data_IF_027476620748
#
_entry.id   IF_027476620748
#
_cell.length_a   1.000
_cell.length_b   1.000
_cell.length_c   1.000
_cell.angle_alpha   90.00
_cell.angle_beta   90.00
_cell.angle_gamma   90.00
#
_symmetry.space_group_name_H-M   'P 1'
#
loop_
_entity.id
_entity.type
_entity.pdbx_description
1 polymer ?
#
# COMPACT_ATOMS: atom_id res chain seq x y z
N UNK A 1 -20.38 -13.18 -23.87
CA UNK A 1 -19.88 -11.59 -22.82
C UNK A 1 -19.60 -12.27 -21.55
N UNK A 2 -18.11 -11.99 -21.27
CA UNK A 2 -17.61 -13.00 -20.42
C UNK A 2 -18.06 -12.08 -18.93
N UNK A 3 -18.27 -12.78 -17.67
CA UNK A 3 -18.71 -12.18 -16.42
C UNK A 3 -17.88 -11.35 -16.12
N UNK A 4 -15.96 -11.28 -16.46
CA UNK A 4 -15.11 -10.22 -16.13
C UNK A 4 -15.50 -8.77 -16.58
N UNK A 5 -15.79 -8.61 -18.07
CA UNK A 5 -16.42 -7.62 -18.48
C UNK A 5 -17.86 -6.96 -17.80
N UNK A 6 -18.50 -7.37 -17.67
CA UNK A 6 -19.66 -7.19 -16.76
C UNK A 6 -18.87 -6.39 -15.06
N UNK A 7 -18.48 -7.24 -14.54
CA UNK A 7 -17.44 -6.35 -13.49
C UNK A 7 -16.84 -5.47 -14.05
N UNK A 8 -16.21 -5.33 -14.78
CA UNK A 8 -15.30 -3.94 -15.42
C UNK A 8 -16.48 -2.86 -15.56
N UNK A 9 -17.62 -3.32 -16.27
CA UNK A 9 -18.81 -2.18 -16.21
C UNK A 9 -19.42 -1.79 -15.20
N UNK A 10 -19.47 -2.52 -14.35
CA UNK A 10 -20.90 -2.45 -12.93
C UNK A 10 -19.12 -1.31 -11.66
N UNK A 11 -17.97 -1.53 -11.73
CA UNK A 11 -17.13 -0.74 -11.47
C UNK A 11 -16.90 0.99 -12.34
N UNK A 12 -17.24 0.14 -13.50
CA UNK A 12 -17.03 1.67 -14.17
C UNK A 12 -17.93 2.58 -13.92
N UNK A 13 -19.05 1.98 -13.78
CA UNK A 13 -20.86 2.54 -13.44
C UNK A 13 -20.51 3.67 -11.94
N UNK A 14 -19.92 2.79 -10.78
CA UNK A 14 -20.17 3.12 -9.18
C UNK A 14 -19.30 4.33 -9.38
N UNK A 15 -17.31 4.09 -10.43
CA UNK A 15 -16.79 5.46 -10.23
C UNK A 15 -17.28 6.84 -10.98
N UNK A 16 -18.09 5.76 -12.07
CA UNK A 16 -18.43 7.38 -13.01
C UNK A 16 -19.60 8.03 -12.16
N UNK A 17 -20.55 7.63 -11.62
CA UNK A 17 -21.91 8.10 -11.51
C UNK A 17 -21.87 8.81 -9.68
N UNK A 18 -20.93 7.79 -8.77
CA UNK A 18 -20.51 8.10 -7.87
C UNK A 18 -21.65 7.56 -6.88
N UNK A 19 -21.85 8.06 -5.71
CA UNK A 19 -22.74 7.28 -4.23
C UNK A 19 -23.93 7.19 -4.90
N UNK A 20 -24.23 8.03 -5.67
CA UNK A 20 -25.71 8.24 -5.95
C UNK A 20 -26.13 7.13 -7.06
N UNK A 21 -25.18 6.14 -7.47
CA UNK A 21 -25.57 4.86 -7.91
C UNK A 21 -26.33 3.88 -7.49
N UNK A 22 -26.70 3.06 -8.22
CA UNK A 22 -27.41 1.98 -7.42
C UNK A 22 -27.09 1.47 -5.93
N UNK A 23 -27.90 0.71 -5.38
CA UNK A 23 -27.66 0.08 -3.99
C UNK A 23 -26.49 -1.15 -4.80
N UNK A 24 -26.99 -1.56 -5.65
CA UNK A 24 -26.13 -2.97 -6.51
C UNK A 24 -24.44 -2.38 -6.37
N UNK A 25 -23.89 -1.02 -6.70
CA UNK A 25 -22.57 -1.11 -6.78
C UNK A 25 -21.91 -0.49 -5.63
N UNK A 26 -22.94 0.26 -4.20
CA UNK A 26 -21.96 0.04 -3.31
C UNK A 26 -21.81 -1.40 -2.59
N UNK A 27 -22.84 -2.02 -2.79
CA UNK A 27 -22.68 -3.47 -2.16
C UNK A 27 -21.55 -4.02 -2.77
N UNK A 28 -21.42 -4.12 -4.14
CA UNK A 28 -20.50 -4.36 -4.90
C UNK A 28 -19.01 -3.95 -4.42
N UNK A 29 -18.98 -2.71 -4.23
CA UNK A 29 -17.86 -1.93 -3.64
C UNK A 29 -17.48 -2.51 -2.16
N UNK A 30 -18.28 -3.04 -1.33
CA UNK A 30 -18.35 -3.16 -0.04
C UNK A 30 -17.60 -4.76 0.49
N UNK A 31 -18.45 -5.28 -0.54
CA UNK A 31 -18.11 -6.68 -1.27
C UNK A 31 -16.21 -6.68 -1.75
N UNK A 32 -16.12 -6.30 -2.12
CA UNK A 32 -14.70 -6.04 -3.29
C UNK A 32 -13.99 -5.61 -2.01
N UNK A 33 -13.90 -4.88 -1.30
CA UNK A 33 -12.49 -3.99 -0.48
C UNK A 33 -12.53 -5.34 0.64
N UNK A 34 -13.97 -5.94 0.96
CA UNK A 34 -13.76 -7.27 2.37
C UNK A 34 -13.09 -8.44 1.31
N UNK A 35 -13.48 -9.02 0.31
CA UNK A 35 -12.56 -9.81 -0.48
C UNK A 35 -11.01 -9.24 -0.88
N UNK A 36 -10.67 -8.43 -0.79
CA UNK A 36 -9.34 -7.90 -0.99
C UNK A 36 -8.67 -8.05 0.31
N UNK A 37 -8.97 -7.20 1.49
CA UNK A 37 -8.75 -7.04 2.66
C UNK A 37 -8.07 -8.09 3.25
N UNK A 38 -8.90 -9.65 2.55
CA UNK A 38 -8.51 -10.73 3.62
C UNK A 38 -8.05 -11.75 2.49
N UNK A 39 -7.62 -11.11 1.07
CA UNK A 39 -6.99 -12.11 -0.30
C UNK A 39 -5.11 -12.21 0.68
N UNK A 40 -4.77 -13.91 0.32
CA UNK A 40 -3.74 -13.95 0.15
C UNK A 40 -2.42 -13.23 -0.27
N UNK A 41 -3.07 -12.13 -1.27
CA UNK A 41 -2.23 -11.80 -2.06
C UNK A 41 -2.07 -10.28 -1.37
N UNK A 42 -2.86 -9.58 -0.99
CA UNK A 42 -3.26 -8.79 0.21
C UNK A 42 -1.67 -9.43 1.63
N UNK A 43 -2.01 -10.25 2.14
CA UNK A 43 -1.01 -10.56 3.15
C UNK A 43 0.33 -10.98 2.85
N UNK A 44 0.30 -11.44 1.69
CA UNK A 44 1.90 -11.75 1.26
C UNK A 44 2.69 -10.81 1.15
N UNK A 45 1.84 -9.18 0.71
CA UNK A 45 2.44 -7.83 0.59
C UNK A 45 2.59 -7.35 1.90
N UNK A 46 1.37 -7.54 2.84
CA UNK A 46 1.95 -7.06 4.20
C UNK A 46 3.19 -7.94 4.53
N UNK A 47 3.47 -9.28 4.68
CA UNK A 47 4.01 -9.87 4.80
C UNK A 47 5.71 -9.65 4.41
N UNK A 48 5.81 -9.12 3.18
CA UNK A 48 6.49 -8.49 2.54
C UNK A 48 7.40 -7.13 3.25
N UNK A 49 6.44 -6.33 3.79
CA UNK A 49 7.15 -5.31 4.76
C UNK A 49 7.37 -5.61 6.11
N UNK A 50 6.63 -6.48 6.52
CA UNK A 50 6.97 -6.84 8.02
C UNK A 50 8.28 -7.81 7.94
N UNK A 51 8.58 -8.86 6.91
CA UNK A 51 9.96 -9.14 7.18
C UNK A 51 11.54 -8.34 6.30
N UNK A 52 10.95 -7.41 5.83
CA UNK A 52 11.78 -6.36 5.62
C UNK A 52 12.50 -5.45 6.95
N UNK A 53 11.24 -5.09 7.97
CA UNK A 53 11.16 -4.91 9.16
C UNK A 53 11.71 -5.43 10.17
N UNK A 54 12.25 -6.80 10.41
CA UNK A 54 12.69 -7.84 10.81
C UNK A 54 11.63 -8.65 11.75
N UNK A 55 10.35 -8.44 11.38
CA UNK A 55 9.06 -9.27 11.86
C UNK A 55 9.18 -10.63 11.28
N UNK A 56 9.89 -11.28 11.30
CA UNK A 56 9.73 -12.54 10.76
C UNK A 56 9.39 -13.59 11.67
N UNK A 57 8.34 -14.56 10.85
CA UNK A 57 7.80 -15.69 11.71
C UNK A 57 8.08 -16.36 12.52
N UNK A 58 9.33 -16.40 12.76
CA UNK A 58 10.41 -17.16 13.81
C UNK A 58 9.75 -16.61 15.05
N UNK A 59 9.96 -15.23 14.81
CA UNK A 59 9.36 -14.34 16.44
C UNK A 59 8.24 -15.45 17.37
N UNK A 60 7.73 -15.56 16.34
CA UNK A 60 6.33 -16.39 16.81
C UNK A 60 6.74 -18.22 17.27
N UNK A 61 7.51 -18.40 16.87
CA UNK A 61 8.04 -20.15 17.03
C UNK A 61 7.83 -20.11 18.43
N UNK A 62 7.02 -21.45 18.81
CA UNK A 62 6.89 -22.55 20.35
C UNK A 62 7.95 -23.25 20.09
N UNK A 63 8.29 -23.84 21.21
CA UNK A 63 8.86 -24.94 20.91
C UNK A 63 8.10 -26.00 21.84
N UNK A 64 7.80 -26.97 21.09
CA UNK A 64 6.97 -28.19 21.43
C UNK A 64 7.21 -29.72 21.51
N UNK A 65 7.00 -30.36 22.77
CA UNK A 65 7.07 -32.01 22.60
C UNK A 65 5.27 -32.11 22.46
N UNK A 66 6.03 -33.39 21.94
CA UNK A 66 4.61 -34.51 22.71
C UNK A 66 4.51 -34.98 23.89
N UNK A 67 3.13 -34.88 24.51
CA UNK A 67 3.06 -35.00 25.50
C UNK A 67 2.44 -36.52 25.60
N UNK A 68 2.11 -37.10 27.06
CA UNK A 68 1.95 -38.28 27.14
C UNK A 68 0.55 -38.69 26.59
N UNK A 69 0.00 -37.47 26.36
CA UNK A 69 -1.92 -37.91 26.03
C UNK A 69 -1.78 -37.57 24.00
N UNK A 70 0.14 -37.92 23.44
CA UNK A 70 0.11 -37.77 22.05
C UNK A 70 -0.35 -36.27 21.74
N UNK A 71 -0.68 -35.24 22.24
CA UNK A 71 -0.69 -33.89 21.47
C UNK A 71 0.46 -32.94 21.68
N UNK A 72 0.76 -32.04 21.05
CA UNK A 72 1.99 -30.81 20.96
C UNK A 72 1.28 -30.15 22.38
N UNK A 73 2.59 -29.84 23.10
CA UNK A 73 2.56 -28.87 24.24
C UNK A 73 3.84 -28.27 24.21
N UNK A 74 3.59 -27.13 24.66
CA UNK A 74 4.62 -26.31 24.80
C UNK A 74 5.80 -26.29 25.79
N UNK A 75 6.84 -26.01 25.28
CA UNK A 75 7.84 -26.64 26.64
C UNK A 75 8.97 -25.06 27.01
N UNK A 76 8.68 -24.83 28.43
CA UNK A 76 9.20 -23.64 28.91
C UNK A 76 10.62 -23.83 29.66
N UNK A 77 10.61 -24.69 29.79
CA UNK A 77 12.11 -25.29 30.55
C UNK A 77 13.80 -25.54 29.38
N UNK A 78 13.09 -25.33 28.43
CA UNK A 78 14.43 -25.55 27.39
C UNK A 78 14.61 -24.47 26.19
N UNK A 79 15.77 -23.87 26.05
CA UNK A 79 16.03 -22.83 25.50
C UNK A 79 14.97 -22.43 24.10
N UNK A 80 14.85 -21.52 23.47
CA UNK A 80 13.69 -21.16 22.27
C UNK A 80 14.60 -19.85 21.93
N UNK A 81 15.35 -19.80 21.22
CA UNK A 81 16.52 -18.82 20.68
C UNK A 81 15.33 -18.60 19.40
N UNK A 82 15.35 -17.16 19.14
CA UNK A 82 14.73 -16.44 17.68
C UNK A 82 15.15 -15.77 16.91
N UNK A 83 15.94 -16.29 16.16
CA UNK A 83 17.48 -15.70 16.01
C UNK A 83 16.70 -15.26 14.15
N UNK A 84 17.53 -13.70 14.24
CA UNK A 84 16.80 -13.32 12.39
C UNK A 84 18.00 -13.15 11.75
N UNK A 85 18.72 -13.60 10.99
CA UNK A 85 19.59 -12.90 9.93
C UNK A 85 18.87 -12.52 8.55
N UNK A 86 18.43 -11.35 8.75
CA UNK A 86 17.59 -11.16 7.71
C UNK A 86 18.58 -10.39 6.15
N UNK A 87 18.80 -11.68 5.56
CA UNK A 87 19.24 -11.63 4.06
C UNK A 87 17.86 -10.87 2.90
N UNK A 88 16.75 -11.20 3.45
CA UNK A 88 15.20 -10.70 2.38
C UNK A 88 15.70 -9.02 2.75
N UNK A 89 15.81 -7.97 3.67
CA UNK A 89 16.53 -7.10 3.48
C UNK A 89 17.81 -6.22 2.89
N UNK A 90 18.30 -7.21 2.91
CA UNK A 90 20.13 -7.03 1.92
C UNK A 90 19.35 -6.97 0.73
N UNK A 91 18.61 -7.62 0.08
CA UNK A 91 18.19 -8.15 -1.14
C UNK A 91 17.46 -7.05 -1.49
N UNK A 92 16.42 -6.93 -1.04
CA UNK A 92 15.49 -5.28 -1.12
C UNK A 92 16.91 -4.24 -1.24
N UNK A 93 17.58 -3.93 0.24
CA UNK A 93 18.24 -2.86 -0.34
C UNK A 93 19.07 -2.94 -1.35
N UNK A 94 20.07 -3.62 -1.89
CA UNK A 94 20.79 -3.78 -2.77
C UNK A 94 20.15 -3.85 -4.12
N UNK A 95 19.06 -4.10 -4.19
CA UNK A 95 18.21 -4.03 -5.87
C UNK A 95 17.50 -2.91 -5.77
N UNK A 96 17.16 -2.02 -4.73
CA UNK A 96 16.94 -0.52 -5.13
C UNK A 96 18.42 0.26 -4.85
N UNK A 97 18.65 0.59 -4.11
CA UNK A 97 20.21 0.78 -4.31
C UNK A 97 21.04 0.80 -5.69
N UNK A 98 20.98 -0.23 -6.27
CA UNK A 98 21.60 -0.16 -7.61
C UNK A 98 20.57 0.41 -8.71
N UNK A 99 19.39 0.10 -8.73
CA UNK A 99 18.52 0.93 -9.70
C UNK A 99 18.24 2.74 -9.18
N UNK A 100 18.09 2.54 -8.23
CA UNK A 100 17.77 4.39 -7.63
C UNK A 100 18.46 4.94 -6.74
N UNK A 101 19.85 4.14 -6.23
CA UNK A 101 21.01 5.08 -5.70
C UNK A 101 21.27 6.22 -5.85
N UNK A 102 21.90 6.23 -7.55
CA UNK A 102 21.97 7.64 -8.15
C UNK A 102 20.65 8.55 -8.47
N UNK A 103 21.01 9.74 -8.65
CA UNK A 103 19.92 10.47 -8.81
C UNK A 103 20.09 10.45 -10.54
N UNK A 104 18.57 10.50 -11.12
CA UNK A 104 18.65 10.81 -12.41
C UNK A 104 19.05 12.28 -12.64
N UNK A 105 19.12 12.97 -13.79
CA UNK A 105 19.15 14.27 -14.90
C UNK A 105 17.61 14.17 -15.47
N UNK A 106 17.14 15.38 -15.71
CA UNK A 106 16.01 15.46 -17.21
C UNK A 106 16.39 16.66 -17.64
N UNK A 107 16.85 16.77 -18.96
CA UNK A 107 17.73 17.60 -19.75
C UNK A 107 16.32 17.86 -21.03
N UNK A 108 16.30 18.99 -21.16
CA UNK A 108 15.43 19.76 -21.64
C UNK A 108 16.17 20.70 -22.80
N UNK A 109 15.79 21.45 -24.07
CA UNK A 109 15.87 22.51 -24.50
C UNK A 109 15.36 23.75 -23.79
N UNK A 110 14.60 23.78 -22.98
CA UNK A 110 13.91 24.94 -22.47
C UNK A 110 14.06 25.16 -20.73
N UNK A 111 15.07 25.97 -20.75
CA UNK A 111 15.46 26.93 -19.45
C UNK A 111 14.92 26.80 -18.27
N UNK A 112 13.53 27.42 -18.70
CA UNK A 112 12.36 27.89 -17.73
C UNK A 112 11.55 26.47 -17.64
N UNK A 113 11.66 25.97 -18.28
CA UNK A 113 11.00 24.29 -17.94
C UNK A 113 11.79 23.55 -17.21
N UNK A 114 13.61 23.28 -17.57
CA UNK A 114 14.15 23.26 -16.56
C UNK A 114 14.15 23.48 -15.17
N UNK A 115 14.29 24.45 -15.13
CA UNK A 115 14.19 25.02 -13.54
C UNK A 115 12.81 24.40 -12.41
N UNK A 116 11.52 24.75 -13.69
CA UNK A 116 10.58 24.00 -12.86
C UNK A 116 10.36 22.35 -12.70
N UNK A 117 11.01 21.44 -13.50
CA UNK A 117 11.37 20.30 -13.16
C UNK A 117 12.62 19.87 -12.30
N UNK A 118 13.48 20.92 -11.64
CA UNK A 118 14.31 20.71 -10.83
C UNK A 118 13.78 20.94 -9.54
N UNK A 119 12.65 22.03 -9.54
CA UNK A 119 11.95 22.26 -7.98
C UNK A 119 10.82 20.88 -7.87
N UNK A 120 10.36 20.27 -9.13
CA UNK A 120 9.62 19.14 -8.64
C UNK A 120 10.63 17.69 -8.21
N UNK A 121 11.85 18.03 -9.11
CA UNK A 121 12.24 16.60 -8.70
C UNK A 121 13.43 16.59 -8.22
N UNK A 122 13.12 17.15 -7.13
CA UNK A 122 14.18 17.64 -5.79
C UNK A 122 14.66 16.20 -5.05
N UNK A 123 15.58 17.07 -4.18
CA UNK A 123 15.92 15.63 -3.15
C UNK A 123 15.42 14.82 -2.63
N UNK A 124 13.80 15.71 -1.95
CA UNK A 124 12.37 15.10 -1.10
C UNK A 124 11.99 13.74 -2.42
N UNK A 125 11.99 14.38 -3.30
CA UNK A 125 11.52 13.45 -4.54
C UNK A 125 12.79 12.69 -4.83
N UNK A 126 13.59 12.35 -4.75
CA UNK A 126 14.45 11.18 -5.06
C UNK A 126 14.74 10.31 -3.46
N UNK A 127 14.23 10.67 -2.48
CA UNK A 127 14.35 10.32 -1.43
C UNK A 127 12.92 9.25 -1.36
N UNK A 128 11.39 9.89 -1.65
CA UNK A 128 10.51 9.09 -2.32
C UNK A 128 10.72 7.99 -2.88
N UNK A 129 11.17 8.41 -4.44
CA UNK A 129 11.21 7.38 -5.23
C UNK A 129 11.89 6.13 -4.67
N UNK A 130 13.08 6.19 -3.94
CA UNK A 130 13.77 5.30 -3.76
C UNK A 130 13.30 4.84 -2.42
N UNK A 131 12.42 5.35 -1.72
CA UNK A 131 11.46 4.68 -0.78
C UNK A 131 10.11 4.02 -1.94
N UNK A 132 10.15 4.45 -2.94
CA UNK A 132 9.21 3.56 -3.50
C UNK A 132 9.97 2.37 -4.38
N UNK A 133 10.88 2.70 -4.28
CA UNK A 133 11.77 1.55 -5.17
C UNK A 133 11.46 -0.03 -4.02
N UNK A 134 11.64 0.44 -2.67
CA UNK A 134 11.76 -0.79 -1.44
C UNK A 134 10.49 -0.88 -1.13
N UNK A 135 9.45 -0.03 -1.48
CA UNK A 135 7.81 -0.40 -1.45
C UNK A 135 7.26 -1.54 -2.60
N UNK A 136 7.89 -0.83 -3.66
CA UNK A 136 7.66 -2.09 -4.64
C UNK A 136 8.16 -3.45 -4.96
N UNK A 137 9.96 -3.46 -4.26
CA UNK A 137 10.14 -5.01 -4.15
C UNK A 137 9.40 -5.48 -3.24
N UNK A 138 9.15 -4.84 -1.79
CA UNK A 138 8.07 -5.90 -0.74
C UNK A 138 6.66 -5.71 -0.95
N UNK A 139 6.01 -5.22 -1.98
CA UNK A 139 4.93 -5.29 -1.85
C UNK A 139 4.06 -5.74 -3.44
N UNK A 140 5.48 -5.97 -4.14
CA UNK A 140 4.78 -6.19 -5.88
C UNK A 140 4.93 -4.99 -6.33
N UNK A 141 4.10 -3.67 -6.17
CA UNK A 141 3.90 -2.39 -6.50
C UNK A 141 3.90 -1.40 -5.29
N UNK A 142 4.27 -0.38 -5.88
CA UNK A 142 4.22 0.68 -4.67
C UNK A 142 3.14 1.81 -5.24
N UNK A 143 2.97 2.81 -4.63
CA UNK A 143 1.94 4.28 -5.21
C UNK A 143 2.12 5.31 -5.45
N UNK A 144 3.03 5.73 -5.99
CA UNK A 144 3.15 7.76 -6.10
C UNK A 144 1.76 8.29 -6.17
N UNK A 145 1.74 9.16 -5.33
CA UNK A 145 0.32 9.86 -5.16
C UNK A 145 1.22 11.49 -5.45
N UNK A 146 0.67 12.16 -6.30
CA UNK A 146 1.21 13.44 -6.66
C UNK A 146 -0.31 14.44 -6.39
N UNK A 147 0.36 15.43 -5.57
CA UNK A 147 -0.54 16.50 -4.84
C UNK A 147 -0.27 17.86 -4.76
N UNK A 148 -1.05 18.55 -4.08
CA UNK A 148 -0.49 20.00 -3.74
C UNK A 148 -0.61 19.82 -2.09
N UNK A 149 0.49 20.12 -1.37
CA UNK A 149 0.28 20.65 0.13
C UNK A 149 0.09 21.84 0.54
N UNK A 150 -0.58 22.32 1.47
CA UNK A 150 -0.71 23.25 2.10
C UNK A 150 0.08 24.48 1.76
N UNK A 151 0.96 24.62 1.20
CA UNK A 151 1.84 25.85 1.09
C UNK A 151 1.45 25.91 -0.80
N UNK A 152 0.77 25.15 -1.02
CA UNK A 152 0.67 25.15 -2.43
C UNK A 152 1.77 24.56 -3.47
N UNK A 153 2.76 23.83 -2.91
CA UNK A 153 4.11 23.04 -3.58
C UNK A 153 3.56 21.82 -4.58
N UNK A 154 4.24 21.25 -5.74
CA UNK A 154 3.89 19.86 -5.97
C UNK A 154 4.40 19.29 -5.40
N UNK A 155 4.33 17.93 -4.69
CA UNK A 155 4.62 16.89 -3.99
C UNK A 155 4.16 15.88 -4.16
N UNK A 156 4.81 14.54 -3.91
CA UNK A 156 4.25 13.39 -3.65
C UNK A 156 4.14 12.60 -2.48
N UNK A 157 2.90 11.48 -2.32
CA UNK A 157 2.50 11.05 -1.25
C UNK A 157 3.27 9.34 -2.03
N UNK A 158 3.48 8.75 -0.65
CA UNK A 158 3.98 7.21 -1.22
C UNK A 158 2.41 6.65 -0.23
N UNK A 159 2.03 5.66 -1.22
CA UNK A 159 1.21 4.46 -0.79
C UNK A 159 1.84 2.97 -0.85
N UNK A 160 1.68 2.52 0.37
CA UNK A 160 1.95 1.08 0.11
C UNK A 160 1.06 -0.20 -0.36
N UNK A 161 1.20 -0.97 -1.28
CA UNK A 161 0.53 -1.90 -2.24
C UNK A 161 -0.36 -2.23 -1.44
N UNK A 162 -0.46 -2.86 0.25
CA UNK A 162 -1.67 -3.18 1.00
C UNK A 162 -2.52 -2.25 1.63
N UNK A 163 -2.65 -1.23 1.22
CA UNK A 163 -3.28 -0.17 0.92
C UNK A 163 -4.24 -0.09 0.09
N UNK A 164 -3.69 -0.18 -1.00
CA UNK A 164 -4.53 0.20 -2.50
C UNK A 164 -5.21 -1.13 -3.25
N UNK A 165 -6.18 -1.29 -3.67
CA UNK A 165 -7.28 -2.11 -4.20
C UNK A 165 -6.92 -1.32 -5.25
N UNK A 166 -6.45 -1.25 -6.62
CA UNK A 166 -6.25 -0.52 -7.87
C UNK A 166 -7.83 -1.72 -8.54
N UNK A 167 -8.73 -1.31 -9.52
CA UNK A 167 -9.68 -1.26 -10.79
C UNK A 167 -8.66 -0.79 -11.53
N UNK A 168 -8.56 -2.01 -12.45
CA UNK A 168 -8.07 -1.59 -14.16
C UNK A 168 -8.60 -1.68 -15.18
N UNK A 169 -8.99 -0.72 -15.83
CA UNK A 169 -9.74 -1.50 -17.21
C UNK A 169 -9.41 -2.14 -18.95
N UNK A 170 -7.74 -2.50 -18.29
CA UNK A 170 -7.05 -3.75 -18.71
C UNK A 170 -6.51 -4.87 -18.39
N UNK A 171 -6.65 -5.82 -18.74
CA UNK A 171 -5.81 -6.81 -18.07
C UNK A 171 -4.16 -7.33 -17.83
N UNK A 172 -3.34 -5.98 -18.84
CA UNK A 172 -2.15 -5.56 -18.35
C UNK A 172 -1.79 -4.59 -17.43
N UNK A 173 -2.52 -4.06 -16.42
CA UNK A 173 -3.03 -2.90 -15.85
C UNK A 173 -2.09 -2.17 -15.90
N UNK A 174 -2.44 -1.61 -17.58
CA UNK A 174 -1.66 -0.47 -18.24
C UNK A 174 -2.74 0.94 -17.61
N UNK A 175 -3.82 1.14 -17.65
CA UNK A 175 -4.88 2.01 -17.20
C UNK A 175 -6.21 1.46 -15.81
N UNK A 176 -5.63 2.78 -15.09
CA UNK A 176 -6.46 2.52 -13.92
C UNK A 176 -7.57 3.45 -14.29
N UNK A 177 -8.96 2.52 -13.70
CA UNK A 177 -9.93 3.21 -13.99
C UNK A 177 -10.31 3.51 -12.43
N UNK A 178 -10.00 3.37 -11.44
CA UNK A 178 -10.59 3.31 -9.86
C UNK A 178 -9.06 3.08 -9.33
N UNK A 179 -9.21 3.39 -7.79
CA UNK A 179 -8.67 2.52 -6.67
C UNK A 179 -9.35 3.08 -5.32
N UNK A 180 -9.19 1.86 -4.69
CA UNK A 180 -9.55 2.61 -2.89
C UNK A 180 -8.58 1.67 -2.41
N UNK A 181 -8.35 3.01 -1.32
CA UNK A 181 -7.12 3.13 -0.37
C UNK A 181 -7.86 2.94 0.99
N UNK A 182 -7.94 1.90 1.45
CA UNK A 182 -7.77 1.27 2.43
C UNK A 182 -6.57 1.90 3.72
N UNK A 183 -6.75 2.09 4.87
CA UNK A 183 -5.96 2.30 5.56
C UNK A 183 -6.83 2.77 7.07
N UNK A 184 -5.95 2.50 8.53
CA UNK A 184 -6.28 2.63 9.63
C UNK A 184 -5.67 4.46 10.16
N UNK A 185 -6.50 4.49 10.90
CA UNK A 185 -6.15 5.87 11.99
C UNK A 185 -6.55 5.84 13.32
N UNK A 186 -5.49 5.67 14.41
CA UNK A 186 -5.64 6.25 15.52
C UNK A 186 -6.78 6.95 15.83
N UNK A 187 -7.77 6.92 16.81
CA UNK A 187 -8.71 7.79 17.03
C UNK A 187 -8.82 7.10 18.59
N UNK A 188 -10.11 8.26 18.81
CA UNK A 188 -10.70 8.00 20.44
C UNK A 188 -12.10 8.15 20.42
N UNK A 189 -12.52 7.28 21.16
CA UNK A 189 -13.76 7.20 21.29
C UNK A 189 -14.53 7.18 23.09
N UNK A 190 -14.64 8.17 23.55
CA UNK A 190 -15.03 8.48 24.91
C UNK A 190 -14.14 8.18 25.69
N UNK A 191 -12.66 8.73 25.49
CA UNK A 191 -11.30 8.79 26.18
C UNK A 191 -10.88 6.94 25.90
N UNK A 192 -11.66 5.90 24.97
CA UNK A 192 -10.82 4.83 24.89
C UNK A 192 -10.29 4.59 23.11
N UNK A 193 -8.81 4.21 23.56
CA UNK A 193 -8.31 4.52 22.03
C UNK A 193 -9.00 3.43 21.32
N UNK A 194 -9.07 3.75 19.89
CA UNK A 194 -9.75 3.34 18.57
C UNK A 194 -8.94 3.17 17.34
N UNK A 195 -8.86 2.13 17.16
CA UNK A 195 -8.35 2.12 15.15
C UNK A 195 -10.13 2.08 14.09
N UNK A 196 -9.65 3.43 13.23
CA UNK A 196 -10.82 3.66 12.75
C UNK A 196 -10.11 3.00 11.29
N UNK A 197 -11.09 2.67 10.45
CA UNK A 197 -10.36 2.20 9.28
C UNK A 197 -11.35 3.22 8.27
N UNK A 198 -10.14 4.26 7.64
CA UNK A 198 -10.84 4.94 6.85
C UNK A 198 -10.48 4.85 5.47
N UNK A 199 -11.47 4.59 4.44
CA UNK A 199 -11.38 4.47 2.48
C UNK A 199 -11.37 5.66 1.90
N UNK A 200 -10.51 5.79 1.15
CA UNK A 200 -10.41 6.74 0.02
C UNK A 200 -10.83 5.98 -1.03
N UNK A 201 -11.96 6.81 -1.82
CA UNK A 201 -12.10 6.17 -3.71
C UNK A 201 -11.27 7.20 -4.49
N UNK A 202 -10.80 6.81 -5.16
CA UNK A 202 -10.11 7.52 -6.37
C UNK A 202 -10.30 7.37 -7.70
N UNK A 203 -11.45 8.34 -8.15
CA UNK A 203 -11.91 8.25 -9.54
C UNK A 203 -11.57 9.68 -10.62
N UNK A 204 -12.07 9.94 -11.50
CA UNK A 204 -12.18 11.03 -12.51
C UNK A 204 -12.79 12.70 -11.64
N UNK A 205 -13.44 11.68 -10.87
CA UNK A 205 -14.06 13.37 -10.21
C UNK A 205 -13.67 13.39 -8.87
N UNK A 206 -12.67 12.79 -8.49
CA UNK A 206 -12.12 13.11 -6.93
C UNK A 206 -11.54 12.13 -6.46
N UNK A 207 -11.74 12.49 -4.87
CA UNK A 207 -11.29 11.72 -3.70
C UNK A 207 -12.17 11.74 -3.06
N UNK A 208 -13.42 10.47 -3.03
CA UNK A 208 -14.92 9.89 -2.16
C UNK A 208 -14.50 9.59 -0.40
N UNK A 209 -14.36 10.22 0.35
CA UNK A 209 -13.90 9.17 1.89
C UNK A 209 -14.95 8.94 2.22
N UNK A 210 -14.87 7.76 3.11
CA UNK A 210 -15.76 6.83 3.95
C UNK A 210 -15.19 6.13 5.19
N UNK A 211 -15.86 5.73 6.74
CA UNK A 211 -15.42 5.02 6.97
C UNK A 211 -15.75 3.77 7.43
N UNK A 212 -14.88 2.91 7.04
CA UNK A 212 -15.60 1.06 6.99
C UNK A 212 -15.57 0.53 8.29
N UNK A 213 -17.18 0.70 8.84
CA UNK A 213 -17.59 -0.06 9.83
C UNK A 213 -18.12 -1.49 9.68
N UNK A 214 -17.50 -2.31 10.56
CA UNK A 214 -17.37 -3.67 10.05
C UNK A 214 -17.17 -4.02 8.19
N UNK A 215 -18.41 -3.99 7.87
CA UNK A 215 -18.44 -4.17 6.22
C UNK A 215 -18.93 -3.36 5.30
N UNK A 216 -19.46 -2.11 6.10
CA UNK A 216 -20.29 -1.03 5.47
C UNK A 216 -19.67 -0.16 5.41
N UNK A 217 -19.89 0.92 4.10
CA UNK A 217 -18.75 2.34 4.39
C UNK A 217 -20.09 2.93 4.73
N UNK A 218 -19.59 3.86 5.61
CA UNK A 218 -20.56 5.30 6.10
C UNK A 218 -19.18 6.06 5.37
N UNK A 219 -20.30 7.38 4.52
CA UNK A 219 -19.65 8.45 4.21
C UNK A 219 -18.84 9.54 5.55
N UNK A 220 -17.12 9.98 5.66
CA UNK A 220 -16.72 10.50 6.27
C UNK A 220 -17.00 12.25 7.03
N UNK A 221 -18.40 12.09 7.39
CA UNK A 221 -18.57 13.35 6.99
C UNK A 221 -17.34 14.43 8.31
N UNK A 222 -16.36 14.00 8.93
CA UNK A 222 -15.77 14.54 9.57
C UNK A 222 -14.35 15.41 8.88
N UNK A 223 -14.05 15.07 7.64
CA UNK A 223 -13.48 15.76 7.09
C UNK A 223 -14.09 16.77 6.07
N UNK A 224 -13.84 18.22 5.56
CA UNK A 224 -14.21 19.16 5.41
C UNK A 224 -13.72 19.74 4.40
N UNK A 225 -12.87 18.89 3.60
CA UNK A 225 -12.19 18.85 2.22
C UNK A 225 -12.68 18.66 1.26
N UNK A 226 -12.97 19.47 0.19
CA UNK A 226 -13.36 19.08 -1.50
C UNK A 226 -13.25 17.70 -1.75
N UNK A 227 -13.65 17.03 -2.74
CA UNK A 227 -13.63 16.11 -2.80
C UNK A 227 -12.61 15.80 -4.24
N UNK A 228 -12.82 17.37 -4.58
CA UNK A 228 -11.50 17.23 -6.31
C UNK A 228 -10.35 17.03 -5.46
N UNK A 229 -9.44 17.06 -6.35
CA UNK A 229 -8.07 16.75 -5.86
C UNK A 229 -7.05 17.78 -5.98
N UNK A 230 -7.30 18.78 -6.38
CA UNK A 230 -6.43 20.27 -5.61
C UNK A 230 -7.80 21.19 -5.97
N UNK A 231 -7.31 22.40 -5.16
CA UNK A 231 -7.93 23.26 -5.14
C UNK A 231 -7.16 24.61 -5.78
N UNK A 232 -7.78 25.57 -6.67
CA UNK A 232 -7.18 26.87 -6.89
C UNK A 232 -6.78 27.52 -5.63
N UNK A 233 -5.80 28.57 -5.43
CA UNK A 233 -5.88 29.49 -4.54
C UNK A 233 -6.47 30.34 -5.32
N UNK A 234 -6.68 31.32 -5.29
CA UNK A 234 -7.77 32.80 -5.59
C UNK A 234 -7.24 33.85 -4.49
N UNK A 235 -6.66 35.21 -6.15
CA UNK A 235 -6.20 36.26 -5.06
C UNK A 235 -7.47 36.92 -4.77
N UNK A 236 -7.84 37.52 -3.46
CA UNK A 236 -9.46 38.29 -3.44
C UNK A 236 -10.87 37.34 -3.34
N UNK A 237 -11.71 38.13 -3.39
CA UNK A 237 -13.10 37.41 -2.85
C UNK A 237 -13.56 36.45 -3.79
N UNK A 238 -12.52 35.91 -4.58
CA UNK A 238 -13.06 34.66 -5.64
C UNK A 238 -13.25 33.47 -4.65
N UNK A 239 -14.04 32.59 -4.63
CA UNK A 239 -14.29 31.03 -3.98
C UNK A 239 -13.37 30.07 -4.72
N UNK A 240 -12.77 29.29 -3.87
CA UNK A 240 -11.88 28.37 -4.03
C UNK A 240 -12.32 27.25 -5.20
N UNK A 241 -11.92 27.22 -6.00
CA UNK A 241 -12.47 26.17 -7.11
C UNK A 241 -12.05 24.60 -7.01
N UNK A 242 -12.95 23.65 -7.11
CA UNK A 242 -12.04 22.62 -7.13
C UNK A 242 -11.75 21.80 -8.16
N UNK A 243 -10.69 21.47 -8.80
CA UNK A 243 -10.13 20.90 -9.65
C UNK A 243 -9.66 18.92 -9.84
N UNK A 244 -9.55 18.69 -11.29
CA UNK A 244 -9.57 17.38 -11.08
C UNK A 244 -8.43 17.28 -12.06
N UNK A 245 -7.57 16.11 -12.29
CA UNK A 245 -6.57 15.60 -13.21
C UNK A 245 -7.39 14.73 -14.59
N UNK A 246 -6.56 15.21 -15.49
CA UNK A 246 -7.42 14.35 -16.72
C UNK A 246 -7.17 12.88 -16.64
N UNK A 247 -6.48 12.47 -15.75
CA UNK A 247 -6.44 11.10 -14.82
C UNK A 247 -5.96 10.56 -13.80
N UNK A 248 -6.56 9.52 -12.96
CA UNK A 248 -6.38 9.10 -11.84
C UNK A 248 -5.07 9.81 -11.44
N UNK A 249 -5.04 10.16 -10.61
CA UNK A 249 -2.96 10.69 -9.89
C UNK A 249 -2.37 9.57 -8.75
N UNK A 250 -2.95 8.19 -9.46
CA UNK A 250 -1.70 7.53 -8.63
C UNK A 250 -0.90 6.51 -9.54
N UNK A 251 0.16 6.90 -9.62
CA UNK A 251 1.28 6.62 -10.73
C UNK A 251 1.80 5.37 -9.93
N UNK A 252 1.66 3.88 -10.82
CA UNK A 252 2.32 2.83 -9.99
C UNK A 252 3.94 2.53 -10.57
N UNK A 253 4.34 1.98 -9.59
CA UNK A 253 5.82 1.56 -9.40
C UNK A 253 5.69 -0.09 -9.61
N UNK A 254 5.95 -0.54 -10.22
CA UNK A 254 5.67 -1.95 -10.54
C UNK A 254 7.53 -2.89 -10.27
N UNK A 255 6.95 -3.73 -9.47
CA UNK A 255 8.52 -4.56 -9.17
C UNK A 255 8.36 -5.73 -10.63
N UNK A 256 7.84 -5.78 -10.92
CA UNK A 256 7.15 -7.06 -12.10
C UNK A 256 5.92 -7.15 -12.89
N UNK A 257 5.74 -7.38 -14.05
CA UNK A 257 4.35 -7.60 -14.83
C UNK A 257 2.82 -8.21 -14.03
N UNK A 258 3.88 -8.96 -12.70
CA UNK A 258 2.55 -10.31 -12.18
C UNK A 258 2.52 -9.42 -10.92
N UNK A 259 3.26 -8.16 -10.60
CA UNK A 259 2.33 -7.31 -8.97
C UNK A 259 3.65 -7.87 -7.90
N UNK A 260 4.15 -9.28 -8.05
CA UNK A 260 4.49 -10.04 -7.07
C UNK A 260 5.76 -9.69 -6.25
N UNK A 261 5.03 -9.92 -4.65
CA UNK A 261 6.27 -9.48 -3.82
C UNK A 261 7.20 -10.01 -3.85
N UNK A 262 8.37 -9.68 -3.67
CA UNK A 262 9.91 -10.06 -3.59
C UNK A 262 10.17 -11.54 -2.81
N UNK A 263 9.37 -11.06 -1.50
CA UNK A 263 9.19 -12.21 -0.29
C UNK A 263 8.69 -13.88 -0.80
N UNK A 264 7.71 -13.37 -1.24
CA UNK A 264 7.07 -14.58 -2.30
C UNK A 264 8.06 -15.56 -2.60
N UNK A 265 9.07 -15.52 -3.41
CA UNK A 265 9.87 -15.96 -4.04
C UNK A 265 11.37 -16.78 -2.88
N UNK A 266 11.26 -15.68 -1.55
CA UNK A 266 12.55 -16.34 -1.09
C UNK A 266 12.01 -16.28 0.53
N UNK A 267 10.65 -16.31 0.67
CA UNK A 267 10.37 -16.66 2.24
C UNK A 267 10.79 -18.11 2.65
N UNK A 268 10.40 -18.88 2.04
CA UNK A 268 11.14 -20.54 1.97
C UNK A 268 12.38 -20.55 3.05
N UNK A 269 13.40 -19.66 1.65
CA UNK A 269 14.77 -20.11 2.16
C UNK A 269 15.34 -19.05 3.54
N UNK A 270 14.54 -17.06 3.48
CA UNK A 270 14.87 -16.83 4.66
C UNK A 270 14.24 -17.43 6.13
N UNK A 271 13.26 -18.25 5.66
CA UNK A 271 12.61 -19.08 6.95
C UNK A 271 13.63 -20.50 7.35
N UNK A 272 13.92 -20.90 6.78
CA UNK A 272 15.38 -21.91 7.01
C UNK A 272 16.52 -21.56 7.59
N UNK A 273 17.12 -20.12 7.32
CA UNK A 273 18.44 -19.80 7.82
C UNK A 273 17.66 -19.49 8.90
N UNK A 274 16.76 -18.68 9.70
CA UNK A 274 16.00 -18.23 10.80
C UNK A 274 16.08 -19.64 11.93
N UNK A 275 15.50 -20.63 11.25
CA UNK A 275 15.36 -21.97 12.28
C UNK A 275 16.30 -22.34 12.18
N UNK A 276 17.21 -22.47 11.09
CA UNK A 276 18.89 -23.24 11.70
C UNK A 276 19.99 -22.26 12.53
N UNK A 277 19.49 -21.17 12.65
CA UNK A 277 20.50 -20.44 13.69
C UNK A 277 19.67 -20.74 14.73
N UNK A 278 18.75 -20.51 15.03
CA UNK A 278 17.88 -20.46 15.99
C UNK A 278 18.27 -22.07 16.86
N UNK A 279 17.56 -23.25 16.00
CA UNK A 279 18.51 -24.78 16.57
C UNK A 279 19.90 -24.84 16.78
N UNK A 280 20.52 -24.03 16.23
CA UNK A 280 22.04 -24.53 16.20
C UNK A 280 22.34 -23.73 17.73
N UNK A 281 22.02 -22.40 18.05
CA UNK A 281 22.06 -21.86 19.53
C UNK A 281 21.09 -22.54 20.77
N UNK A 282 19.89 -23.10 20.48
CA UNK A 282 19.53 -23.89 21.20
C UNK A 282 19.91 -25.05 21.85
N UNK A 283 20.44 -25.81 20.61
CA UNK A 283 21.68 -27.36 21.07
C UNK A 283 22.79 -26.61 21.63
N UNK A 284 23.82 -25.66 21.38
CA UNK A 284 25.06 -25.28 22.35
C UNK A 284 24.18 -24.84 23.65
N UNK A 285 23.05 -24.47 24.13
CA UNK A 285 22.72 -23.90 25.44
C UNK A 285 22.09 -25.07 25.90
N UNK A 286 21.41 -26.51 25.48
CA UNK A 286 21.50 -27.24 26.21
C UNK A 286 22.66 -28.46 26.75
#
# INVERSE_FOLDING_TARGET
MNGFNRLIDRIAHFILYGVNGDMSDKEFLEQSIMRWKNSPERHMQIKGHLYYDNEHDILMRKRTMIGEDGKLQEVENLPNNRNIDNQYAKMVNQKSNYLLGNPFTIETDNEQYSELLKEVFNKKFMRTLKKSGKYALNGGIAWLYPYYDEEGSFTFRLFPSYEILPFWADSEHTKLQGAVRLYLVAGYEKNIPVVIEKVEIFDMTGIHRYILDGATLIPDVTVKEQDSYYVTMTDGDRAAEGLNWSRIPLIPLKRNELETPLIKNVKTLQDGINVMLSDFENNMQE
#
